data_IF_758840568656
#
_entry.id   IF_758840568656
#
_cell.length_a   1.000
_cell.length_b   1.000
_cell.length_c   1.000
_cell.angle_alpha   90.00
_cell.angle_beta   90.00
_cell.angle_gamma   90.00
#
_symmetry.space_group_name_H-M   'P 1'
#
loop_
_entity.id
_entity.type
_entity.pdbx_description
1 polymer ?
#
# COMPACT_ATOMS: atom_id res chain seq x y z
N UNK A 1 -0.59 8.08 -9.07
CA UNK A 1 -0.49 9.23 -8.23
C UNK A 1 -0.62 10.24 -9.50
N UNK A 2 -2.05 11.07 -9.49
CA UNK A 2 -2.22 12.24 -9.77
C UNK A 2 -2.55 13.65 -9.52
N UNK A 3 -1.39 14.59 -10.67
CA UNK A 3 -1.52 15.65 -10.23
C UNK A 3 -1.50 16.87 -10.91
N UNK A 4 -2.62 18.32 -10.82
CA UNK A 4 -2.55 18.75 -11.83
C UNK A 4 -2.39 20.44 -11.28
N UNK A 5 -1.80 20.96 -11.91
CA UNK A 5 -1.26 22.52 -12.00
C UNK A 5 -0.88 23.49 -13.09
N UNK A 6 -0.40 24.15 -13.03
CA UNK A 6 0.47 25.10 -14.23
C UNK A 6 1.82 25.07 -14.42
N UNK A 7 2.25 24.67 -16.33
CA UNK A 7 3.05 24.32 -16.43
C UNK A 7 4.04 25.88 -16.64
N UNK A 8 5.50 25.93 -16.06
CA UNK A 8 6.11 26.71 -15.92
C UNK A 8 7.22 26.37 -16.46
N UNK A 9 8.65 27.44 -17.07
CA UNK A 9 9.62 27.48 -17.40
C UNK A 9 10.29 28.62 -16.34
N UNK A 10 11.43 28.29 -15.55
CA UNK A 10 12.42 29.39 -15.23
C UNK A 10 13.91 29.08 -15.42
N UNK A 11 14.13 30.38 -15.78
CA UNK A 11 15.51 30.46 -15.99
C UNK A 11 16.37 30.62 -14.77
N UNK A 12 17.23 30.38 -14.75
CA UNK A 12 18.77 31.00 -13.80
C UNK A 12 20.06 30.25 -14.48
N UNK A 13 20.67 31.02 -12.93
CA UNK A 13 22.33 31.06 -13.39
C UNK A 13 22.69 30.23 -12.63
N UNK A 14 23.94 29.13 -13.17
CA UNK A 14 24.73 28.46 -12.19
C UNK A 14 25.71 28.93 -11.43
N UNK A 15 26.23 28.54 -10.95
CA UNK A 15 27.63 28.94 -10.30
C UNK A 15 28.94 29.03 -10.77
N UNK A 16 28.40 28.81 -11.84
CA UNK A 16 29.60 28.54 -13.13
C UNK A 16 29.41 29.79 -14.04
N UNK A 17 28.36 30.11 -13.99
CA UNK A 17 28.02 31.68 -14.89
C UNK A 17 26.68 31.20 -16.07
N UNK A 18 26.56 29.63 -16.10
CA UNK A 18 25.91 28.87 -17.14
C UNK A 18 24.41 29.39 -17.38
N UNK A 19 23.53 29.55 -18.27
CA UNK A 19 21.88 29.77 -18.31
C UNK A 19 21.21 27.94 -18.27
N UNK A 20 20.99 28.34 -17.18
CA UNK A 20 19.93 26.69 -16.91
C UNK A 20 18.49 27.37 -16.76
N UNK A 21 17.75 25.80 -17.59
CA UNK A 21 16.23 26.43 -17.70
C UNK A 21 15.71 25.36 -16.89
N UNK A 22 14.55 25.14 -16.54
CA UNK A 22 13.90 23.90 -15.83
C UNK A 22 12.48 24.58 -16.26
N UNK A 23 11.54 23.40 -16.06
CA UNK A 23 9.95 23.26 -16.70
C UNK A 23 9.63 22.56 -15.46
N UNK A 24 8.76 23.21 -14.38
CA UNK A 24 8.06 22.68 -13.46
C UNK A 24 6.58 22.87 -13.66
N UNK A 25 5.92 22.10 -12.85
CA UNK A 25 4.45 21.61 -12.34
C UNK A 25 4.46 22.83 -11.18
N UNK A 26 3.42 23.91 -11.34
CA UNK A 26 3.08 24.74 -10.49
C UNK A 26 1.83 24.55 -9.56
N UNK A 27 1.72 24.62 -8.08
CA UNK A 27 0.28 24.31 -7.67
C UNK A 27 0.16 25.70 -6.95
N UNK A 28 -0.49 26.42 -7.21
CA UNK A 28 -1.51 27.24 -6.44
C UNK A 28 -2.32 26.80 -5.63
N UNK A 29 -1.97 27.36 -4.02
CA UNK A 29 -3.11 26.79 -3.22
C UNK A 29 -4.54 27.18 -3.35
N UNK A 30 -5.28 26.31 -3.68
CA UNK A 30 -6.77 26.37 -3.71
C UNK A 30 -7.50 25.86 -4.95
N UNK A 31 -6.25 25.38 -5.85
CA UNK A 31 -6.34 24.82 -7.22
C UNK A 31 -6.06 23.40 -7.81
N UNK A 32 -5.37 22.87 -7.07
CA UNK A 32 -4.63 21.78 -7.15
C UNK A 32 -5.32 20.66 -6.53
N UNK A 33 -5.34 19.74 -7.56
CA UNK A 33 -6.43 18.52 -6.86
C UNK A 33 -4.98 16.95 -6.99
N UNK A 34 -4.79 16.80 -5.61
CA UNK A 34 -3.75 15.72 -6.20
C UNK A 34 -4.42 14.31 -5.53
N UNK A 35 -4.22 13.02 -6.31
CA UNK A 35 -5.39 12.33 -6.21
C UNK A 35 -4.16 10.90 -5.97
N UNK A 36 -3.59 10.44 -4.82
CA UNK A 36 -2.72 9.38 -4.61
C UNK A 36 -3.45 8.30 -5.09
N UNK A 37 -2.95 7.15 -6.20
CA UNK A 37 -3.42 6.45 -6.82
C UNK A 37 -3.04 5.06 -6.12
N UNK A 38 -3.52 4.26 -4.91
CA UNK A 38 -2.91 2.91 -4.66
C UNK A 38 -3.55 1.94 -5.18
N UNK A 39 -2.71 0.62 -5.62
CA UNK A 39 -3.27 -0.33 -6.32
C UNK A 39 -4.29 -1.82 -5.37
N UNK A 40 -5.55 -1.43 -5.56
CA UNK A 40 -6.34 -2.52 -4.54
C UNK A 40 -5.68 -2.97 -4.55
N UNK A 41 -5.21 -3.52 -2.50
CA UNK A 41 -4.74 -4.72 -2.06
C UNK A 41 -5.14 -5.72 -2.48
N UNK A 42 -4.94 -6.79 -2.94
CA UNK A 42 -5.23 -7.87 -3.40
C UNK A 42 -5.95 -8.40 -2.05
N UNK A 43 -7.02 -8.91 -2.12
CA UNK A 43 -7.86 -9.48 -1.26
C UNK A 43 -7.52 -10.96 -1.28
N UNK A 44 -6.13 -11.18 0.10
CA UNK A 44 -5.76 -12.14 0.77
C UNK A 44 -7.10 -12.76 1.42
N UNK A 45 -8.05 -13.28 1.46
CA UNK A 45 -9.04 -13.78 1.65
C UNK A 45 -7.80 -14.52 3.14
N UNK A 46 -8.36 -14.60 4.62
CA UNK A 46 -7.41 -15.71 5.12
C UNK A 46 -8.56 -16.56 5.12
N UNK A 47 -7.86 -17.86 4.55
CA UNK A 47 -8.86 -19.30 4.32
C UNK A 47 -9.07 -19.61 5.93
N UNK A 48 -10.16 -20.70 6.13
CA UNK A 48 -10.18 -21.24 7.14
C UNK A 48 -9.47 -21.82 8.02
N UNK A 49 -9.68 -21.49 8.94
CA UNK A 49 -8.70 -22.03 10.31
C UNK A 49 -9.23 -23.86 10.00
N UNK A 50 -8.65 -24.75 9.73
CA UNK A 50 -8.97 -26.25 9.48
C UNK A 50 -9.40 -26.60 11.10
N UNK A 51 -10.10 -26.44 11.88
CA UNK A 51 -10.74 -27.16 12.66
C UNK A 51 -10.87 -28.54 13.09
N UNK A 52 -9.42 -28.95 13.49
CA UNK A 52 -8.52 -30.23 13.64
C UNK A 52 -7.62 -30.43 14.62
N UNK A 53 -8.46 -30.74 16.25
CA UNK A 53 -7.07 -30.80 17.02
C UNK A 53 -7.99 -31.46 18.36
N UNK A 54 -8.65 -31.81 18.17
CA UNK A 54 -9.96 -32.34 19.28
C UNK A 54 -10.60 -33.17 19.94
N UNK A 55 -10.22 -34.38 19.15
CA UNK A 55 -10.69 -35.55 19.58
C UNK A 55 -9.97 -36.25 19.99
N UNK A 56 -9.66 -36.41 21.54
CA UNK A 56 -9.62 -37.03 22.90
C UNK A 56 -10.42 -38.50 22.77
N UNK A 57 -9.65 -39.53 21.83
CA UNK A 57 -10.88 -40.88 21.68
C UNK A 57 -10.74 -41.56 23.13
N UNK A 58 -12.14 -41.86 23.95
CA UNK A 58 -12.01 -42.48 24.92
C UNK A 58 -12.10 -43.92 24.91
N UNK A 59 -10.88 -44.75 25.71
CA UNK A 59 -10.71 -46.23 25.91
C UNK A 59 -12.03 -46.58 26.36
N UNK A 60 -12.50 -47.63 25.66
CA UNK A 60 -13.79 -48.34 26.12
C UNK A 60 -13.05 -49.72 26.73
N UNK A 61 -13.72 -49.79 27.84
CA UNK A 61 -13.30 -51.65 28.18
C UNK A 61 -12.35 -51.89 28.76
N UNK A 62 -11.86 -53.09 29.76
CA UNK A 62 -12.67 -53.92 30.59
C UNK A 62 -12.80 -54.08 31.62
N UNK A 63 -13.80 -54.77 32.26
CA UNK A 63 -13.76 -55.88 33.75
C UNK A 63 -13.12 -57.11 33.36
N UNK A 64 -12.59 -57.22 34.72
CA UNK A 64 -12.46 -58.28 35.42
C UNK A 64 -12.20 -58.80 37.02
N UNK A 65 -12.60 -59.57 37.57
CA UNK A 65 -12.52 -60.04 38.75
C UNK A 65 -11.34 -60.35 39.24
N UNK A 66 -10.92 -60.20 40.46
CA UNK A 66 -11.01 -61.55 41.32
C UNK A 66 -10.58 -60.48 43.24
#
# INVERSE_FOLDING_TARGET
MYIEGQLQTRKWTDADGRDRYATEIILTAGSGEMILLDSRADSREPGPVEAANNAVPDPVGTRATS
#
